data_IF_095295325267
#
_entry.id   IF_095295325267
#
_cell.length_a   1.000
_cell.length_b   1.000
_cell.length_c   1.000
_cell.angle_alpha   90.00
_cell.angle_beta   90.00
_cell.angle_gamma   90.00
#
_symmetry.space_group_name_H-M   'P 1'
#
loop_
_entity.id
_entity.type
_entity.pdbx_description
1 polymer ?
#
# COMPACT_ATOMS: atom_id res chain seq x y z
N UNK A 1 -30.10 -15.32 -15.18
CA UNK A 1 -29.44 -13.83 -15.63
C UNK A 1 -30.62 -12.85 -16.09
N UNK A 2 -30.13 -11.55 -16.06
CA UNK A 2 -31.39 -10.82 -16.42
C UNK A 2 -30.26 -9.99 -17.33
N UNK A 3 -30.94 -9.39 -18.43
CA UNK A 3 -29.88 -8.67 -19.46
C UNK A 3 -30.86 -7.08 -19.49
N UNK A 4 -29.79 -6.37 -18.94
CA UNK A 4 -30.13 -4.91 -19.33
C UNK A 4 -29.93 -4.27 -20.59
N UNK A 5 -31.04 -3.80 -21.26
CA UNK A 5 -30.03 -2.67 -22.61
C UNK A 5 -29.86 -1.58 -22.56
N UNK A 6 -28.63 -1.42 -22.42
CA UNK A 6 -28.25 0.36 -22.30
C UNK A 6 -28.37 1.31 -23.28
N UNK A 7 -29.64 1.72 -23.42
CA UNK A 7 -29.83 2.50 -25.07
C UNK A 7 -28.75 3.32 -25.24
N UNK A 8 -27.81 4.11 -24.50
CA UNK A 8 -26.45 5.29 -24.36
C UNK A 8 -25.43 4.41 -24.57
N UNK A 9 -25.11 3.81 -23.17
CA UNK A 9 -23.67 3.38 -22.93
C UNK A 9 -23.66 2.55 -21.60
N UNK A 10 -22.84 2.29 -21.43
CA UNK A 10 -22.28 1.62 -20.11
C UNK A 10 -20.85 2.28 -19.61
N UNK A 11 -20.96 2.80 -18.42
CA UNK A 11 -20.23 3.16 -17.40
C UNK A 11 -19.39 1.82 -16.27
N UNK A 12 -18.11 2.03 -16.73
CA UNK A 12 -17.61 1.24 -16.18
C UNK A 12 -17.13 1.96 -14.92
N UNK A 13 -17.54 1.61 -13.70
CA UNK A 13 -16.94 2.15 -12.32
C UNK A 13 -17.23 1.54 -11.50
N UNK A 14 -15.99 0.27 -11.39
CA UNK A 14 -16.04 -0.77 -10.91
C UNK A 14 -14.64 -0.94 -9.86
N UNK A 15 -14.14 0.16 -9.56
CA UNK A 15 -12.94 -0.09 -8.70
C UNK A 15 -11.50 -0.44 -9.40
N UNK A 16 -10.77 -1.12 -8.83
CA UNK A 16 -9.58 -1.41 -9.29
C UNK A 16 -9.78 -2.99 -8.86
N UNK A 17 -8.33 -3.62 -8.93
CA UNK A 17 -7.94 -5.13 -9.01
C UNK A 17 -7.22 -5.54 -6.71
N UNK A 18 -7.11 -4.84 -6.53
CA UNK A 18 -6.47 -4.89 -5.08
C UNK A 18 -6.67 -6.07 -4.31
N UNK A 19 -8.03 -6.84 -4.61
CA UNK A 19 -8.38 -7.97 -4.12
C UNK A 19 -8.34 -9.22 -5.15
N UNK A 20 -7.66 -8.97 -6.49
CA UNK A 20 -7.13 -10.20 -7.06
C UNK A 20 -5.80 -10.13 -7.13
N UNK A 21 -5.75 -11.76 -6.39
CA UNK A 21 -4.39 -12.25 -6.56
C UNK A 21 -3.82 -12.43 -7.57
N UNK A 22 -4.20 -13.08 -8.72
CA UNK A 22 -3.64 -13.65 -9.89
C UNK A 22 -3.22 -12.04 -10.61
N UNK A 23 -4.09 -10.91 -10.56
CA UNK A 23 -3.99 -9.53 -11.17
C UNK A 23 -2.45 -8.95 -10.30
N UNK A 24 -2.81 -9.26 -9.43
CA UNK A 24 -0.89 -8.93 -8.21
C UNK A 24 -0.04 -9.82 -8.82
N UNK A 25 -0.27 -10.63 -8.83
CA UNK A 25 1.29 -11.68 -9.38
C UNK A 25 1.54 -11.28 -11.02
N UNK A 26 0.54 -11.33 -11.96
CA UNK A 26 0.72 -10.77 -13.18
C UNK A 26 1.24 -9.35 -13.10
N UNK A 27 0.44 -8.42 -12.29
CA UNK A 27 1.22 -6.71 -12.89
C UNK A 27 2.33 -6.09 -11.76
N UNK A 28 2.63 -6.89 -10.90
CA UNK A 28 2.98 -6.01 -9.62
C UNK A 28 4.41 -7.24 -9.61
N UNK A 29 5.52 -6.18 -8.59
CA UNK A 29 6.64 -6.69 -8.52
C UNK A 29 6.36 -6.29 -6.64
N UNK A 30 7.13 -7.51 -6.00
CA UNK A 30 7.00 -7.73 -4.80
C UNK A 30 5.71 -8.81 -4.06
N UNK A 31 5.63 -9.56 -3.71
CA UNK A 31 4.88 -10.34 -3.04
C UNK A 31 4.80 -11.06 -1.67
N UNK A 32 4.17 -11.43 -0.79
CA UNK A 32 2.68 -10.49 -0.56
C UNK A 32 2.50 -9.48 -0.69
N UNK A 33 1.40 -8.79 -1.67
CA UNK A 33 1.20 -7.55 -1.17
C UNK A 33 -0.30 -7.05 -0.93
N UNK A 34 -0.93 -6.93 0.48
CA UNK A 34 -2.39 -6.98 0.79
C UNK A 34 -3.33 -5.32 0.55
N UNK A 35 -4.05 -4.93 1.16
CA UNK A 35 -5.18 -3.82 0.80
C UNK A 35 -5.65 -3.58 1.67
N UNK A 36 -5.80 -1.93 1.69
CA UNK A 36 -6.73 -1.64 2.86
C UNK A 36 -8.21 -1.22 2.50
N UNK A 37 -8.63 -1.21 1.18
CA UNK A 37 -9.69 -1.53 1.27
C UNK A 37 -10.61 -2.34 0.92
N UNK A 38 -11.92 -2.52 0.29
CA UNK A 38 -13.14 -3.45 0.11
C UNK A 38 -12.81 -4.48 -0.38
N UNK A 39 -12.93 -5.51 0.06
CA UNK A 39 -12.54 -7.18 -0.43
C UNK A 39 -13.25 -7.55 -1.73
N UNK A 40 -14.27 -6.17 -2.65
CA UNK A 40 -14.90 -6.58 -3.71
C UNK A 40 -14.26 -5.64 -5.18
N UNK A 41 -12.90 -4.82 -4.84
CA UNK A 41 -12.27 -4.64 -5.73
C UNK A 41 -11.17 -6.10 -6.32
N UNK A 42 -11.93 -6.65 -7.20
CA UNK A 42 -11.81 -7.78 -8.03
C UNK A 42 -11.23 -7.75 -9.36
N UNK A 43 -10.95 -6.68 -10.08
CA UNK A 43 -10.88 -6.06 -11.30
C UNK A 43 -11.47 -6.65 -12.58
N UNK A 44 -13.49 -7.16 -12.07
CA UNK A 44 -14.05 -7.59 -13.03
C UNK A 44 -14.27 -6.20 -14.07
N UNK A 45 -14.42 -4.67 -13.67
CA UNK A 45 -14.62 -4.05 -14.98
C UNK A 45 -13.90 -3.85 -15.83
N UNK A 46 -11.81 -4.42 -15.39
CA UNK A 46 -11.07 -4.46 -16.09
C UNK A 46 -10.98 -5.69 -17.26
N UNK A 47 -11.39 -7.11 -16.37
CA UNK A 47 -12.06 -8.26 -17.16
C UNK A 47 -12.81 -8.11 -18.22
N UNK A 48 -13.95 -7.13 -18.01
CA UNK A 48 -15.13 -6.90 -19.10
C UNK A 48 -14.81 -5.81 -20.11
N UNK A 49 -13.71 -4.69 -19.52
CA UNK A 49 -12.89 -4.08 -20.67
C UNK A 49 -12.19 -5.04 -21.97
N UNK A 50 -11.22 -5.82 -21.32
CA UNK A 50 -10.47 -6.70 -21.75
C UNK A 50 -11.36 -7.77 -23.07
N UNK A 51 -12.37 -8.52 -22.77
CA UNK A 51 -13.10 -9.18 -23.21
C UNK A 51 -13.88 -8.19 -24.76
N UNK A 52 -13.48 -7.09 -24.91
CA UNK A 52 -13.92 -6.23 -25.76
C UNK A 52 -12.92 -5.30 -26.62
N UNK A 53 -12.05 -5.71 -26.30
CA UNK A 53 -10.68 -5.22 -27.07
C UNK A 53 -9.98 -3.93 -26.39
N UNK A 54 -10.28 -3.52 -24.95
CA UNK A 54 -9.74 -2.17 -24.43
C UNK A 54 -8.45 -2.24 -24.52
N UNK A 55 -7.72 -2.01 -24.74
CA UNK A 55 -6.02 -1.30 -24.41
C UNK A 55 -5.99 -1.22 -23.10
N UNK A 56 -4.98 -1.17 -22.31
CA UNK A 56 -4.92 -1.15 -21.12
C UNK A 56 -3.46 -0.25 -20.80
N UNK A 57 -3.33 0.33 -19.68
CA UNK A 57 -2.24 1.16 -19.54
C UNK A 57 -2.28 0.94 -17.64
N UNK A 58 -1.42 1.55 -17.00
CA UNK A 58 -0.30 1.77 -15.72
C UNK A 58 -0.75 0.38 -15.18
N UNK A 59 -0.55 -0.76 -15.50
CA UNK A 59 -1.15 -1.98 -15.03
C UNK A 59 0.10 -2.42 -14.19
N UNK A 60 0.96 -1.48 -13.90
CA UNK A 60 2.05 -1.82 -12.88
C UNK A 60 2.19 -0.53 -11.72
N UNK A 61 1.61 0.40 -11.91
CA UNK A 61 1.26 1.71 -11.23
C UNK A 61 0.11 1.53 -10.38
N UNK A 62 0.72 1.56 -8.66
CA UNK A 62 -0.21 1.54 -7.84
C UNK A 62 0.39 2.54 -6.53
N UNK A 63 -0.17 3.01 -5.68
CA UNK A 63 -0.21 3.13 -4.69
C UNK A 63 -0.07 2.60 -2.99
N UNK A 64 1.20 2.34 -2.42
CA UNK A 64 0.90 1.01 -1.50
C UNK A 64 2.06 1.72 -0.26
N UNK A 65 1.48 2.06 0.40
CA UNK A 65 2.52 2.58 1.69
C UNK A 65 2.15 1.50 2.86
N UNK A 66 3.01 1.43 3.77
CA UNK A 66 3.24 -0.39 4.19
C UNK A 66 2.05 0.11 5.47
N UNK A 67 1.95 -1.13 5.79
CA UNK A 67 0.95 -1.44 6.87
C UNK A 67 1.11 -2.81 7.22
N UNK A 68 -0.09 -3.19 7.89
CA UNK A 68 0.15 -4.65 8.94
C UNK A 68 -1.25 -5.74 8.75
N UNK A 69 -1.00 -6.75 8.18
CA UNK A 69 -1.77 -8.06 7.95
C UNK A 69 -1.76 -8.98 9.15
N UNK A 70 -3.25 -8.85 9.78
CA UNK A 70 -3.35 -9.92 10.75
C UNK A 70 -4.62 -10.58 10.59
N UNK A 71 -4.52 -12.00 11.06
CA UNK A 71 -5.26 -13.19 11.17
C UNK A 71 -6.50 -12.62 11.03
N UNK A 72 -8.05 -12.97 10.53
CA UNK A 72 -9.35 -12.53 11.04
C UNK A 72 -9.58 -11.21 10.17
N UNK A 73 -8.44 -10.29 9.71
CA UNK A 73 -9.37 -9.22 9.37
C UNK A 73 -9.16 -9.06 7.62
N UNK A 74 -9.63 -9.08 6.41
CA UNK A 74 -9.94 -8.95 5.17
C UNK A 74 -8.56 -7.69 4.62
N UNK A 75 -8.69 -6.96 5.40
CA UNK A 75 -7.93 -5.60 5.18
C UNK A 75 -6.75 -5.11 5.70
N UNK A 76 -5.99 -4.63 5.34
CA UNK A 76 -4.88 -4.05 6.20
C UNK A 76 -5.10 -3.04 7.02
N UNK A 77 -3.99 -3.06 8.05
CA UNK A 77 -4.32 -1.74 8.97
C UNK A 77 -2.68 -0.62 8.08
N UNK A 78 -3.40 0.34 8.09
CA UNK A 78 -2.11 1.22 8.14
C UNK A 78 -1.18 1.72 8.77
N UNK A 79 0.43 1.74 8.85
CA UNK A 79 0.68 2.00 9.21
C UNK A 79 0.70 3.51 9.72
N UNK A 80 1.38 3.90 10.82
CA UNK A 80 0.94 5.40 11.37
C UNK A 80 1.63 5.55 12.76
N UNK A 81 2.70 6.00 12.75
CA UNK A 81 3.96 6.27 14.23
C UNK A 81 3.42 7.76 14.72
N UNK A 82 3.33 7.50 15.99
CA UNK A 82 2.67 8.70 16.95
C UNK A 82 4.14 9.27 16.88
N UNK A 83 4.88 8.67 17.24
CA UNK A 83 6.70 9.57 17.44
C UNK A 83 7.65 9.18 16.82
N UNK A 84 8.79 9.65 16.82
CA UNK A 84 9.91 8.89 16.20
C UNK A 84 11.00 8.57 16.37
N UNK A 85 11.00 7.46 17.33
CA UNK A 85 11.14 6.25 17.63
C UNK A 85 11.35 4.97 17.82
N UNK A 86 11.44 5.02 16.18
CA UNK A 86 11.48 3.69 15.67
C UNK A 86 12.19 4.03 14.01
N UNK A 87 12.51 2.42 13.51
CA UNK A 87 13.25 2.28 12.46
C UNK A 87 12.16 1.10 11.75
N UNK A 88 12.84 1.33 10.39
CA UNK A 88 12.49 -0.23 9.16
C UNK A 88 13.80 -0.68 8.60
N UNK A 89 13.84 -2.22 9.33
CA UNK A 89 14.53 -2.93 8.74
C UNK A 89 13.94 -4.32 7.89
N UNK A 90 15.16 -4.62 7.09
CA UNK A 90 14.16 -5.85 6.23
C UNK A 90 14.69 -7.06 6.87
N UNK A 91 14.35 -7.97 6.18
CA UNK A 91 14.76 -9.52 6.93
C UNK A 91 15.75 -9.79 7.34
N UNK A 92 17.00 -9.25 7.23
CA UNK A 92 18.07 -9.71 7.43
C UNK A 92 18.39 -8.63 8.58
N UNK A 93 17.38 -7.41 9.08
CA UNK A 93 17.43 -6.82 10.47
C UNK A 93 18.67 -5.19 9.98
N UNK A 94 18.64 -4.84 8.73
CA UNK A 94 19.53 -3.90 8.25
C UNK A 94 18.21 -2.76 7.75
N UNK A 95 18.73 -1.45 8.28
CA UNK A 95 17.82 -0.50 7.48
C UNK A 95 18.20 -0.26 5.91
N UNK A 96 17.00 0.31 5.42
CA UNK A 96 17.43 0.43 4.23
C UNK A 96 16.57 1.89 3.87
N UNK A 97 16.33 2.70 4.52
CA UNK A 97 15.79 4.33 3.97
C UNK A 97 15.74 5.38 5.08
N UNK A 98 15.31 6.50 4.79
CA UNK A 98 15.31 7.27 5.82
C UNK A 98 13.35 7.18 6.64
N UNK A 99 13.37 6.55 7.49
CA UNK A 99 11.94 6.57 8.27
C UNK A 99 11.04 7.60 7.73
N UNK A 100 11.85 8.83 8.24
CA UNK A 100 10.75 9.73 8.43
C UNK A 100 10.65 11.16 7.76
N UNK A 101 11.78 10.78 6.24
CA UNK A 101 11.77 11.68 4.95
C UNK A 101 11.48 10.82 3.33
N UNK A 102 10.85 9.69 3.60
CA UNK A 102 9.92 9.08 2.14
C UNK A 102 8.76 9.72 2.18
N UNK A 103 8.47 9.74 0.77
CA UNK A 103 7.15 9.61 0.43
C UNK A 103 6.75 8.12 0.85
N UNK A 104 5.31 8.35 1.56
CA UNK A 104 5.00 7.15 2.03
C UNK A 104 3.68 6.00 1.23
N UNK A 105 3.33 7.17 0.43
CA UNK A 105 2.28 5.87 -0.52
C UNK A 105 2.89 5.50 -1.96
N UNK A 106 4.11 5.65 -1.80
CA UNK A 106 5.38 4.97 -2.78
C UNK A 106 5.90 4.18 -2.26
N UNK A 107 6.51 3.61 -0.84
CA UNK A 107 7.33 3.01 -0.43
C UNK A 107 7.21 1.24 -0.91
N UNK A 108 6.25 1.07 -1.35
CA UNK A 108 6.22 -0.14 -2.26
C UNK A 108 7.31 -0.68 -3.00
N UNK A 109 7.21 0.88 -3.91
CA UNK A 109 8.62 1.06 -5.00
C UNK A 109 10.21 0.38 -3.96
N UNK A 110 10.77 0.86 -3.15
CA UNK A 110 11.72 0.35 -2.15
C UNK A 110 11.70 -0.95 -1.51
N UNK A 111 10.29 -1.29 -0.89
CA UNK A 111 9.95 -3.00 -0.90
C UNK A 111 9.86 -3.90 -1.38
N UNK A 112 10.04 -3.74 -2.52
CA UNK A 112 9.99 -4.33 -4.22
C UNK A 112 11.16 -4.50 -5.05
N UNK A 113 12.17 -4.00 -4.06
CA UNK A 113 13.41 -3.88 -4.77
C UNK A 113 13.70 -5.51 -4.63
N UNK A 114 14.25 -6.15 -5.93
CA UNK A 114 14.57 -7.44 -6.09
C UNK A 114 16.14 -7.65 -5.45
N UNK A 115 16.68 -8.46 -4.23
CA UNK A 115 18.10 -8.54 -4.05
C UNK A 115 18.38 -10.08 -4.97
N UNK A 116 19.12 -9.43 -6.02
CA UNK A 116 19.95 -10.16 -6.93
C UNK A 116 20.57 -11.54 -6.16
N UNK A 117 21.59 -11.16 -4.97
CA UNK A 117 22.27 -12.57 -4.39
C UNK A 117 21.47 -13.29 -3.58
N UNK A 118 20.16 -12.67 -2.84
CA UNK A 118 19.34 -13.70 -2.01
C UNK A 118 18.31 -14.41 -3.23
N UNK A 119 18.46 -13.99 -4.57
CA UNK A 119 16.95 -14.27 -5.30
C UNK A 119 15.76 -13.88 -4.96
N UNK A 120 15.16 -12.92 -4.02
CA UNK A 120 14.26 -12.74 -3.21
C UNK A 120 14.14 -11.15 -2.94
N UNK A 121 12.62 -11.12 -2.88
CA UNK A 121 12.23 -9.57 -2.19
C UNK A 121 12.44 -9.43 -0.95
N UNK A 122 13.96 -9.12 -0.33
CA UNK A 122 14.54 -9.11 0.67
C UNK A 122 13.70 -8.00 2.16
N UNK A 123 12.89 -7.29 1.36
CA UNK A 123 12.19 -6.28 2.31
C UNK A 123 10.55 -6.67 2.35
N UNK A 124 10.50 -7.70 2.22
CA UNK A 124 8.84 -8.32 1.78
C UNK A 124 8.74 -9.69 2.56
N UNK A 125 8.23 -9.35 4.10
CA UNK A 125 8.05 -8.22 4.76
C UNK A 125 9.64 -7.75 4.62
N UNK A 126 9.25 -6.53 5.38
CA UNK A 126 10.07 -5.64 6.35
C UNK A 126 9.74 -5.71 7.41
N UNK A 127 10.29 -5.15 8.69
CA UNK A 127 9.44 -4.99 10.12
C UNK A 127 10.14 -3.30 10.57
N UNK A 128 8.58 -2.84 11.29
CA UNK A 128 8.88 -1.92 11.75
C UNK A 128 9.58 -2.30 13.52
N UNK A 129 10.29 -1.45 13.33
CA UNK A 129 11.04 -1.67 14.93
C UNK A 129 10.99 -0.21 15.74
N UNK A 130 10.27 -0.54 17.38
CA UNK A 130 10.45 0.47 18.22
C UNK A 130 10.92 0.30 19.62
N UNK A 131 10.41 1.47 20.47
CA UNK A 131 10.87 1.23 21.78
C UNK A 131 9.36 1.51 22.78
N UNK A 132 9.70 1.16 24.34
CA UNK A 132 8.33 1.54 25.00
C UNK A 132 7.94 2.85 25.35
N UNK A 133 9.35 3.83 25.30
CA UNK A 133 8.42 5.12 24.87
C UNK A 133 7.52 5.37 23.54
N UNK A 134 7.99 4.98 22.46
CA UNK A 134 7.28 4.85 21.21
C UNK A 134 5.64 3.88 21.31
N UNK A 135 6.01 2.67 21.54
CA UNK A 135 5.02 2.17 21.97
C UNK A 135 3.28 2.89 22.84
N UNK A 136 3.95 3.59 24.01
CA UNK A 136 3.31 4.53 24.90
C UNK A 136 2.38 6.06 24.40
N UNK A 137 3.57 5.99 23.13
CA UNK A 137 3.11 7.91 22.59
C UNK A 137 1.45 7.73 21.83
N UNK A 138 1.17 6.43 21.44
CA UNK A 138 -0.30 6.24 20.78
C UNK A 138 -0.73 4.86 20.27
N UNK A 139 -1.44 4.88 19.31
CA UNK A 139 -1.79 4.14 18.50
C UNK A 139 -0.27 3.49 17.58
N UNK A 140 0.35 2.66 17.02
CA UNK A 140 0.90 2.47 15.87
C UNK A 140 0.65 2.89 14.33
N UNK A 141 -1.07 2.79 14.52
CA UNK A 141 -1.76 2.74 13.30
C UNK A 141 -3.43 4.17 13.04
N UNK A 142 -3.73 4.40 12.91
CA UNK A 142 -4.78 5.29 12.40
C UNK A 142 -5.88 4.61 12.40
N UNK A 143 -6.06 4.33 13.84
CA UNK A 143 -7.94 3.27 13.84
C UNK A 143 -9.07 4.06 13.01
N UNK A 144 -10.01 3.54 12.39
CA UNK A 144 -11.12 4.07 11.34
C UNK A 144 -10.42 3.94 9.93
N UNK A 145 -9.33 4.36 9.68
CA UNK A 145 -8.76 4.01 8.33
C UNK A 145 -9.23 3.24 7.47
N UNK A 146 -9.54 2.73 6.47
CA UNK A 146 -9.23 1.64 5.32
C UNK A 146 -10.82 0.57 6.05
N UNK A 147 -11.02 -0.49 5.57
CA UNK A 147 -11.73 -1.03 5.79
C UNK A 147 -11.92 -1.73 6.97
N UNK A 148 -11.03 -2.14 7.94
CA UNK A 148 -10.75 -2.51 9.14
C UNK A 148 -11.61 -1.44 10.60
N UNK A 149 -12.16 -0.69 10.01
CA UNK A 149 -13.22 0.48 11.09
C UNK A 149 -13.97 -0.49 12.21
N UNK A 150 -14.05 -1.70 12.24
CA UNK A 150 -14.60 -2.37 13.09
C UNK A 150 -13.76 -2.23 14.06
N UNK A 151 -12.39 -2.83 14.12
CA UNK A 151 -11.14 -3.28 15.12
C UNK A 151 -11.12 -1.48 16.03
N UNK A 152 -11.36 -1.81 17.24
CA UNK A 152 -10.70 -0.48 18.49
C UNK A 152 -9.29 -0.96 18.48
N UNK A 153 -8.35 -0.43 17.90
CA UNK A 153 -7.08 -0.72 18.65
C UNK A 153 -6.60 0.04 19.85
N UNK A 154 -6.00 -0.66 20.80
CA UNK A 154 -5.51 0.13 22.03
C UNK A 154 -4.96 0.80 21.85
N UNK A 155 -5.04 2.26 22.86
CA UNK A 155 -4.33 3.41 23.00
C UNK A 155 -2.74 3.42 23.21
N UNK A 156 -2.39 1.97 23.44
CA UNK A 156 -1.25 2.41 24.43
C UNK A 156 -0.39 0.69 23.49
N UNK A 157 -1.46 0.05 22.64
CA UNK A 157 -0.46 -0.87 21.59
C UNK A 157 -0.63 -2.26 22.66
N UNK A 158 -1.32 -2.56 23.95
CA UNK A 158 -1.06 -3.69 24.74
C UNK A 158 -2.03 -4.73 24.64
N UNK A 159 -3.58 -4.77 23.88
CA UNK A 159 -4.21 -5.44 22.91
C UNK A 159 -3.30 -5.95 22.36
N UNK A 160 -2.64 -5.42 21.46
CA UNK A 160 -2.10 -5.57 20.34
C UNK A 160 -0.77 -6.99 20.80
N UNK A 161 -0.37 -6.21 21.84
CA UNK A 161 1.14 -7.44 22.13
C UNK A 161 0.23 -8.88 22.46
N UNK A 162 -0.83 -8.74 23.13
CA UNK A 162 -1.18 -9.44 24.09
C UNK A 162 -2.23 -10.65 23.20
N UNK A 163 -2.56 -10.35 21.68
CA UNK A 163 -3.16 -11.12 20.69
C UNK A 163 -1.60 -11.60 19.82
N UNK A 164 -0.73 -10.63 20.40
CA UNK A 164 1.03 -11.61 19.13
C UNK A 164 1.00 -10.75 18.35
N UNK A 165 0.27 -9.77 18.13
CA UNK A 165 0.29 -8.94 16.59
C UNK A 165 1.60 -8.02 16.76
N UNK A 166 2.28 -7.52 18.05
CA UNK A 166 2.79 -6.82 18.33
C UNK A 166 4.45 -7.98 18.97
N UNK A 167 5.44 -8.38 18.66
CA UNK A 167 6.33 -8.98 19.08
C UNK A 167 7.13 -8.19 20.16
N UNK A 168 7.21 -8.60 21.02
CA UNK A 168 8.32 -7.67 22.28
C UNK A 168 9.42 -8.43 22.33
N UNK A 169 10.67 -7.45 22.59
CA UNK A 169 11.89 -8.25 23.14
C UNK A 169 12.84 -7.56 24.19
N UNK A 170 13.53 -7.89 25.10
CA UNK A 170 14.16 -7.34 26.38
C UNK A 170 15.45 -6.99 25.39
N UNK A 171 15.88 -7.59 24.71
CA UNK A 171 17.39 -7.42 23.23
C UNK A 171 16.96 -7.42 22.37
N UNK A 172 17.82 -7.04 21.74
CA UNK A 172 17.83 -7.04 19.81
C UNK A 172 17.65 -8.43 19.60
N UNK A 173 18.53 -9.58 19.58
CA UNK A 173 18.30 -10.55 19.87
C UNK A 173 16.88 -11.90 19.98
N UNK A 174 16.68 -11.24 20.81
CA UNK A 174 15.21 -11.80 21.58
C UNK A 174 13.90 -10.76 20.21
N UNK A 175 14.28 -9.79 20.50
CA UNK A 175 13.11 -9.40 19.36
C UNK A 175 13.47 -10.30 17.99
N UNK A 176 14.35 -10.16 17.30
CA UNK A 176 14.45 -10.58 16.38
C UNK A 176 14.59 -12.15 15.91
N UNK A 177 14.63 -12.89 17.04
CA UNK A 177 14.19 -13.96 17.27
C UNK A 177 12.48 -14.79 16.96
N UNK A 178 11.88 -13.32 17.99
CA UNK A 178 10.57 -13.12 17.93
C UNK A 178 9.85 -13.06 16.45
N UNK A 179 10.33 -12.45 15.63
CA UNK A 179 10.06 -12.15 14.50
C UNK A 179 10.55 -13.33 13.11
N UNK A 180 11.48 -14.08 13.58
CA UNK A 180 11.98 -14.91 13.08
C UNK A 180 12.48 -13.94 11.29
N UNK A 181 13.50 -13.31 12.09
CA UNK A 181 14.51 -12.78 11.01
C UNK A 181 15.80 -13.64 10.70
N UNK A 182 16.19 -13.60 9.45
CA UNK A 182 17.19 -14.50 9.19
C UNK A 182 18.84 -14.21 9.78
N UNK A 183 18.67 -12.93 10.59
CA UNK A 183 19.69 -13.10 11.35
C UNK A 183 19.63 -12.17 12.98
N UNK A 184 19.70 -12.94 13.86
CA UNK A 184 19.33 -12.01 15.60
C UNK A 184 20.36 -11.27 15.50
N UNK A 185 21.62 -11.52 15.34
CA UNK A 185 23.07 -10.16 15.68
C UNK A 185 22.42 -9.25 15.10
N UNK A 186 22.37 -9.36 13.64
CA UNK A 186 22.71 -8.21 12.43
C UNK A 186 21.18 -7.02 13.20
N UNK A 187 20.32 -7.30 13.68
CA UNK A 187 19.55 -6.44 14.61
C UNK A 187 20.33 -5.05 15.37
N UNK A 188 21.01 -6.09 16.52
CA UNK A 188 21.85 -5.48 17.26
C UNK A 188 23.16 -4.67 16.40
N UNK A 189 23.85 -5.08 16.03
CA UNK A 189 24.33 -3.76 14.80
C UNK A 189 23.75 -2.72 14.13
N UNK A 190 22.38 -3.02 13.81
CA UNK A 190 21.99 -2.03 13.26
C UNK A 190 21.34 -1.26 14.57
N UNK A 191 20.54 -1.48 15.39
CA UNK A 191 20.47 -0.72 16.95
C UNK A 191 21.78 -0.08 17.51
N UNK A 192 23.15 -0.10 17.40
CA UNK A 192 23.92 0.20 17.77
C UNK A 192 24.68 0.97 16.83
N UNK A 193 24.06 1.43 15.82
CA UNK A 193 24.96 1.95 14.81
C UNK A 193 23.67 3.32 15.05
N UNK A 194 22.70 3.09 14.63
CA UNK A 194 21.47 3.70 14.75
C UNK A 194 21.07 4.81 15.95
N UNK A 195 21.88 4.35 17.49
CA UNK A 195 21.89 4.67 18.84
C UNK A 195 23.17 5.83 18.25
N UNK A 196 24.38 5.36 18.10
CA UNK A 196 25.40 6.36 17.32
C UNK A 196 25.13 7.64 16.75
N UNK A 197 24.06 7.52 15.66
CA UNK A 197 23.34 8.49 14.85
C UNK A 197 22.77 9.46 15.60
N UNK A 198 21.53 9.02 16.94
CA UNK A 198 21.63 9.46 17.48
C UNK A 198 22.12 10.25 18.52
N UNK A 199 22.97 9.95 18.96
CA UNK A 199 23.82 10.65 19.66
C UNK A 199 24.58 11.84 18.94
N UNK A 200 25.02 11.47 17.54
CA UNK A 200 25.87 12.39 16.82
C UNK A 200 25.19 13.69 16.16
N UNK A 201 23.60 13.63 16.01
CA UNK A 201 22.85 14.10 15.59
C UNK A 201 23.22 13.94 13.98
N UNK A 202 23.67 12.72 13.65
CA UNK A 202 24.06 12.72 12.05
C UNK A 202 23.74 11.08 11.92
N UNK A 203 22.66 10.97 10.76
CA UNK A 203 22.35 9.34 9.92
C UNK A 203 23.05 10.14 9.08
N UNK A 204 24.60 9.10 8.51
CA UNK A 204 25.11 9.31 7.71
C UNK A 204 24.68 7.57 6.75
N UNK A 205 23.85 6.99 6.80
CA UNK A 205 23.77 5.95 6.00
C UNK A 205 22.28 6.17 5.23
N UNK A 206 21.12 6.89 5.68
CA UNK A 206 20.19 7.48 4.92
C UNK A 206 19.94 8.93 5.06
N UNK A 207 20.65 9.78 6.13
CA UNK A 207 20.14 11.48 6.12
C UNK A 207 18.68 11.44 6.64
N UNK A 208 18.07 10.08 7.12
CA UNK A 208 17.46 10.89 8.66
C UNK A 208 17.62 12.61 9.31
N UNK A 209 16.60 13.39 9.31
CA UNK A 209 16.69 14.64 10.06
C UNK A 209 17.24 14.57 11.70
N UNK A 210 17.88 14.96 12.12
CA UNK A 210 18.57 14.94 13.30
C UNK A 210 17.38 15.56 14.48
N UNK A 211 16.43 16.56 14.25
CA UNK A 211 15.27 16.31 14.35
C UNK A 211 14.29 15.36 14.99
N UNK A 212 14.38 14.04 14.46
CA UNK A 212 13.61 12.96 13.97
C UNK A 212 14.40 11.85 14.85
N UNK A 213 15.61 11.80 15.02
CA UNK A 213 16.57 10.78 15.83
C UNK A 213 16.62 10.60 17.12
N UNK A 214 15.65 9.61 17.64
CA UNK A 214 15.48 9.30 19.10
C UNK A 214 16.31 8.46 19.32
N UNK A 215 16.44 8.19 20.37
CA UNK A 215 17.35 6.52 21.07
C UNK A 215 16.24 5.56 21.61
N UNK A 216 16.49 4.42 21.33
CA UNK A 216 15.64 3.71 21.72
C UNK A 216 15.63 3.52 23.46
N UNK A 217 14.91 3.35 24.12
CA UNK A 217 15.09 2.96 25.39
C UNK A 217 14.25 1.53 26.10
N UNK A 218 14.65 1.00 26.93
CA UNK A 218 13.84 -0.03 27.57
C UNK A 218 13.56 -0.77 26.43
N UNK A 219 12.14 -1.78 26.49
CA UNK A 219 12.13 -2.71 25.80
C UNK A 219 11.86 -2.54 24.23
N UNK A 220 12.47 -3.27 23.79
CA UNK A 220 11.79 -3.11 22.21
C UNK A 220 10.67 -4.41 21.94
N UNK A 221 9.95 -3.33 20.39
CA UNK A 221 8.97 -3.85 20.00
C UNK A 221 9.21 -3.96 18.39
N UNK A 222 8.32 -5.24 17.83
CA UNK A 222 8.04 -4.78 16.39
C UNK A 222 7.06 -5.57 16.04
N UNK A 223 6.97 -5.58 14.49
CA UNK A 223 5.56 -5.81 13.90
C UNK A 223 6.24 -6.43 12.33
N UNK A 224 5.73 -6.88 11.82
CA UNK A 224 6.16 -7.26 9.95
C UNK A 224 5.09 -6.33 9.31
N UNK A 225 5.96 -5.62 8.43
CA UNK A 225 5.22 -4.60 7.50
C UNK A 225 5.39 -5.38 6.17
N UNK A 226 4.06 -4.98 5.32
CA UNK A 226 3.86 -5.43 4.20
C UNK A 226 4.03 -4.37 3.16
N UNK A 227 4.07 -4.03 2.29
CA UNK A 227 3.31 -3.11 0.89
C UNK A 227 1.63 -3.29 0.96
N UNK A 228 0.89 -2.49 1.01
CA UNK A 228 -0.35 -2.52 1.60
C UNK A 228 -1.31 -1.35 0.17
N UNK A 229 -2.15 -2.11 -0.68
CA UNK A 229 -2.60 -1.16 -1.67
C UNK A 229 -3.41 -0.53 -1.04
N UNK A 230 -3.26 0.92 -1.14
CA UNK A 230 -4.43 2.08 -0.95
C UNK A 230 -5.64 1.84 -2.40
N UNK A 231 -4.56 1.93 -3.38
CA UNK A 231 -5.47 1.67 -5.03
C UNK A 231 -4.69 1.20 -5.98
N UNK A 232 -5.01 0.88 -6.83
CA UNK A 232 -4.41 0.56 -8.19
C UNK A 232 -4.57 1.38 -9.02
N UNK A 233 -4.01 2.02 -10.27
CA UNK A 233 -3.90 2.55 -10.88
C UNK A 233 -4.40 2.57 -12.29
N UNK A 234 -3.97 1.10 -12.49
CA UNK A 234 -4.03 0.02 -14.18
C UNK A 234 -5.47 -0.21 -14.03
N UNK A 235 -5.61 -0.05 -15.52
CA UNK A 235 -7.17 -0.69 -16.08
C UNK A 235 -6.95 -0.24 -17.44
N UNK A 236 -8.17 -0.22 -18.20
CA UNK A 236 -8.53 0.16 -19.55
C UNK A 236 -8.22 1.73 -19.69
N UNK A 237 -7.66 2.08 -20.79
CA UNK A 237 -7.41 3.51 -21.15
C UNK A 237 -8.71 3.67 -21.46
N UNK A 238 -8.88 5.53 -21.26
CA UNK A 238 -9.68 6.12 -21.75
C UNK A 238 -9.05 7.51 -22.24
N UNK A 239 -9.81 8.61 -22.84
CA UNK A 239 -9.87 9.50 -23.50
C UNK A 239 -10.68 10.28 -22.39
N UNK A 240 -10.05 11.33 -22.94
CA UNK A 240 -10.40 13.22 -22.12
C UNK A 240 -12.38 13.46 -22.34
N UNK A 241 -12.91 11.86 -22.63
CA UNK A 241 -14.12 12.64 -22.57
C UNK A 241 -14.66 11.08 -22.06
N UNK A 242 -13.73 10.14 -21.41
CA UNK A 242 -14.48 9.23 -20.37
C UNK A 242 -14.64 7.65 -21.51
N UNK A 243 -14.38 7.93 -22.58
CA UNK A 243 -14.55 7.00 -23.74
C UNK A 243 -13.45 5.63 -23.70
N UNK A 244 -13.73 4.48 -23.21
CA UNK A 244 -12.36 3.63 -23.42
C UNK A 244 -12.20 3.24 -24.64
N UNK A 245 -11.03 3.28 -24.80
CA UNK A 245 -10.14 3.16 -26.19
C UNK A 245 -10.00 1.12 -26.43
N UNK A 246 -9.98 1.18 -27.62
CA UNK A 246 -9.24 -0.46 -27.91
C UNK A 246 -7.67 -0.30 -28.34
N UNK A 247 -7.14 -1.74 -28.37
CA UNK A 247 -6.01 -2.01 -28.30
C UNK A 247 -5.26 -0.74 -29.75
N UNK A 248 -5.80 -0.23 -30.61
CA UNK A 248 -5.52 0.61 -31.73
C UNK A 248 -6.07 2.09 -31.32
N UNK A 249 -6.00 2.81 -29.89
CA UNK A 249 -6.58 3.67 -29.49
C UNK A 249 -7.76 4.44 -29.89
N UNK A 250 -9.02 3.70 -31.02
CA UNK A 250 -9.32 3.99 -31.59
C UNK A 250 -11.16 3.94 -29.98
N UNK A 251 -11.94 4.91 -29.78
CA UNK A 251 -13.14 4.66 -28.86
C UNK A 251 -13.83 3.39 -28.80
N UNK A 252 -13.79 2.65 -28.06
CA UNK A 252 -15.16 1.47 -28.08
C UNK A 252 -16.38 2.11 -27.95
N UNK A 253 -16.83 2.07 -28.99
CA UNK A 253 -18.59 2.55 -28.87
C UNK A 253 -19.85 2.22 -27.95
N UNK A 254 -19.78 3.71 -27.49
CA UNK A 254 -20.52 3.61 -26.21
C UNK A 254 -20.25 2.66 -25.01
N UNK A 255 -19.49 2.40 -24.27
CA UNK A 255 -18.26 2.19 -23.35
C UNK A 255 -17.43 3.03 -23.11
N UNK A 256 -17.58 3.69 -21.67
CA UNK A 256 -16.95 4.39 -20.90
C UNK A 256 -16.57 3.96 -19.53
N UNK A 257 -14.91 4.72 -18.76
CA UNK A 257 -14.79 4.50 -17.66
C UNK A 257 -14.43 5.46 -17.19
N UNK A 258 -14.67 5.49 -15.49
CA UNK A 258 -14.32 6.37 -14.40
C UNK A 258 -13.78 5.67 -13.21
N UNK A 259 -13.40 6.68 -12.80
CA UNK A 259 -12.44 6.54 -11.40
C UNK A 259 -11.37 5.68 -11.52
N UNK A 260 -11.14 4.79 -10.72
CA UNK A 260 -9.57 4.11 -9.82
C UNK A 260 -9.30 3.21 -11.45
N UNK A 261 -10.50 2.80 -12.24
CA UNK A 261 -10.28 1.98 -13.46
C UNK A 261 -9.81 2.67 -13.85
N UNK A 262 -8.66 2.57 -14.76
CA UNK A 262 -7.48 2.92 -15.00
C UNK A 262 -7.25 4.52 -15.07
N UNK A 263 -6.68 4.44 -13.51
CA UNK A 263 -6.38 6.35 -12.85
C UNK A 263 -5.45 7.17 -14.30
N UNK A 264 -5.82 8.56 -14.34
CA UNK A 264 -5.16 8.76 -14.71
C UNK A 264 -3.63 9.47 -14.11
N UNK A 265 -3.30 8.98 -12.79
CA UNK A 265 -1.89 9.73 -12.28
C UNK A 265 -0.76 8.99 -12.38
N UNK A 266 -1.29 7.38 -12.84
CA UNK A 266 0.26 6.32 -13.52
C UNK A 266 0.83 6.01 -12.55
N UNK A 267 2.20 6.93 -12.40
CA UNK A 267 2.96 6.36 -11.48
C UNK A 267 3.17 7.15 -9.90
N UNK A 268 2.21 8.29 -10.24
CA UNK A 268 2.70 9.55 -9.03
C UNK A 268 1.43 9.15 -8.11
N UNK A 269 1.35 9.10 -6.97
CA UNK A 269 0.00 9.10 -6.12
C UNK A 269 0.11 10.94 -5.91
N UNK A 270 -0.38 11.68 -5.74
CA UNK A 270 -1.51 12.39 -5.06
C UNK A 270 -2.03 12.80 -4.36
N UNK A 271 -2.24 12.32 -3.23
CA UNK A 271 -3.29 12.39 -2.28
C UNK A 271 -4.65 12.51 -2.63
N UNK A 272 -5.90 13.11 -2.01
CA UNK A 272 -6.82 13.30 -3.06
C UNK A 272 -7.45 13.76 -3.80
N UNK A 273 -6.24 13.23 -5.14
CA UNK A 273 -6.55 13.24 -6.60
C UNK A 273 -7.46 12.25 -6.99
N UNK A 274 -7.05 11.07 -6.26
CA UNK A 274 -8.15 9.89 -6.66
C UNK A 274 -9.29 10.31 -6.19
N UNK A 275 -9.82 10.85 -5.24
CA UNK A 275 -11.12 10.85 -5.27
C UNK A 275 -11.70 12.18 -5.87
N UNK A 276 -10.83 13.12 -6.32
CA UNK A 276 -11.12 14.35 -7.21
C UNK A 276 -11.25 13.66 -8.85
N UNK A 277 -10.67 12.68 -8.77
CA UNK A 277 -10.86 11.78 -10.24
C UNK A 277 -11.90 10.91 -10.42
N UNK A 278 -12.32 10.06 -9.39
CA UNK A 278 -13.47 9.75 -9.01
C UNK A 278 -14.99 10.55 -9.38
N UNK A 279 -14.70 11.87 -9.08
CA UNK A 279 -16.07 13.04 -8.86
C UNK A 279 -15.54 13.73 -10.35
N UNK A 280 -14.68 13.44 -10.87
CA UNK A 280 -14.40 14.53 -12.26
C UNK A 280 -14.40 13.64 -13.23
N UNK A 281 -14.22 12.12 -13.61
CA UNK A 281 -14.46 11.39 -14.72
C UNK A 281 -15.67 11.13 -14.42
N UNK A 282 -16.27 10.44 -13.31
CA UNK A 282 -17.66 10.21 -13.48
C UNK A 282 -18.51 11.35 -13.70
N UNK A 283 -18.47 12.10 -13.46
CA UNK A 283 -18.99 13.52 -14.18
C UNK A 283 -18.99 13.61 -15.55
N UNK A 284 -18.06 13.55 -16.36
CA UNK A 284 -17.37 13.77 -17.23
C UNK A 284 -18.40 12.44 -18.31
N UNK A 285 -17.31 11.17 -17.32
CA UNK A 285 -18.08 10.13 -18.41
C UNK A 285 -19.75 9.82 -18.11
N UNK A 286 -20.13 10.26 -17.40
CA UNK A 286 -22.16 10.47 -17.41
C UNK A 286 -22.23 11.36 -18.28
N UNK A 287 -21.85 12.64 -18.23
CA UNK A 287 -22.17 13.74 -19.28
C UNK A 287 -22.32 12.97 -21.23
N UNK A 288 -20.98 12.69 -20.71
CA UNK A 288 -20.62 11.80 -22.61
C UNK A 288 -21.54 10.67 -22.95
N UNK A 289 -21.76 9.93 -21.99
CA UNK A 289 -22.56 8.90 -22.37
C UNK A 289 -24.34 9.20 -22.47
N UNK A 290 -24.81 10.02 -21.58
CA UNK A 290 -25.96 11.00 -21.82
C UNK A 290 -26.40 11.33 -23.40
N UNK A 291 -24.92 12.08 -23.85
CA UNK A 291 -24.90 12.78 -24.81
C UNK A 291 -25.18 11.78 -26.07
N UNK A 292 -25.41 10.32 -26.16
CA UNK A 292 -25.43 9.21 -27.04
C UNK A 292 -26.55 9.48 -27.84
N UNK A 293 -26.66 9.71 -28.97
CA UNK A 293 -28.05 9.28 -29.59
C UNK A 293 -28.35 7.87 -29.32
N UNK A 294 -29.79 7.74 -28.34
CA UNK A 294 -30.32 6.05 -28.28
C UNK A 294 -30.54 5.37 -29.22
N UNK A 295 -30.14 4.01 -28.96
CA UNK A 295 -30.09 2.51 -29.80
C UNK A 295 -32.09 2.90 -29.44
N UNK A 296 -32.54 2.50 -30.58
CA UNK A 296 -33.50 1.89 -30.79
C UNK A 296 -34.07 1.08 -30.03
#
# INVERSE_FOLDING_TARGET
>A
RLKVRARRGIILSTGGFEYNEVMKRDYFSGYPIYSFGHGGNQGDGLKLAQDVGAELWHMKALAAPLGYKFPGYDAAFIMWMPAHGFIIVDQRGRRFCNETGLEKYSMWMEVARFDMGGLRFSRIPSYLIFDERTRLSGPITRAGHGANRGYKWSDDNSEEIRRGWIVSGRDPEELACGLGMDSAPQLGKTLTAYQKSCRTGKDKEFGRSEETLVEFRGRLYGVPLWPCLLNTQGGPKRNARGQILDVWGSPIKRLYGAGELGSIWGFLYQSGGNLGECLASGRMAGHHAASETPLA
#
